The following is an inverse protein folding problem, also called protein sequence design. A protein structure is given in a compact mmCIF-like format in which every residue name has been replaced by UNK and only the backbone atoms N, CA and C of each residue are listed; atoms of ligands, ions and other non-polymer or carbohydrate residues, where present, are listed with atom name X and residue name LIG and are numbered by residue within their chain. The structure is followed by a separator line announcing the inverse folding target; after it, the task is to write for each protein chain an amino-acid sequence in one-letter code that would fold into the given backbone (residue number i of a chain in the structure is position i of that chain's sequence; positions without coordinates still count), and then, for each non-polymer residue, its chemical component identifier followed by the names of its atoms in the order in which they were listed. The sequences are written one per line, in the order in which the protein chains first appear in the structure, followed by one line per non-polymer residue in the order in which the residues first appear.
data_IF_722300403365
#
_entry.id   IF_722300403365
#
_cell.length_a   1.000
_cell.length_b   1.000
_cell.length_c   1.000
_cell.angle_alpha   90.00
_cell.angle_beta   90.00
_cell.angle_gamma   90.00
#
_symmetry.space_group_name_H-M   'P 1'
#
loop_
_entity.id
_entity.type
_entity.pdbx_description
1 polymer ?
#
# COMPACT_ATOMS: atom_id res chain seq x y z
N UNK A 1 3.68 0.75 15.58
CA UNK A 1 2.70 0.19 15.17
C UNK A 1 2.92 -1.54 14.94
N UNK A 2 1.94 -2.14 14.93
CA UNK A 2 1.84 -4.00 14.47
C UNK A 2 0.49 -4.34 13.98
N UNK A 3 0.33 -5.60 14.00
CA UNK A 3 -0.95 -6.39 13.24
C UNK A 3 -0.57 -5.96 11.67
N UNK A 4 -1.52 -5.87 10.95
CA UNK A 4 -1.33 -5.52 9.82
C UNK A 4 -0.99 -4.31 9.24
N UNK A 5 -0.51 -3.62 10.13
CA UNK A 5 0.61 -2.57 9.51
C UNK A 5 1.63 -2.69 8.29
N UNK A 6 2.77 -3.94 8.67
CA UNK A 6 3.80 -4.59 8.15
C UNK A 6 3.10 -4.67 6.59
N UNK A 7 1.63 -5.34 6.44
CA UNK A 7 0.81 -6.27 5.45
C UNK A 7 0.77 -4.68 4.64
N UNK A 8 0.45 -3.66 4.93
CA UNK A 8 -0.54 -2.66 3.92
C UNK A 8 1.04 -1.79 3.75
N UNK A 9 2.02 -1.77 4.33
CA UNK A 9 3.00 -0.73 3.78
C UNK A 9 4.04 -1.97 2.88
N UNK A 10 4.06 -3.09 3.31
CA UNK A 10 4.36 -4.21 1.66
C UNK A 10 3.73 -4.23 0.39
N UNK A 11 2.42 -4.25 0.84
CA UNK A 11 1.49 -3.99 -0.54
C UNK A 11 1.64 -3.14 -0.91
N UNK A 12 1.40 -1.60 -0.41
CA UNK A 12 1.78 -0.46 -0.72
C UNK A 12 3.23 0.18 -1.46
N UNK A 13 4.31 -0.72 -0.76
CA UNK A 13 5.64 -0.44 -1.48
C UNK A 13 5.78 -1.21 -2.98
N UNK A 14 5.36 -2.26 -3.02
CA UNK A 14 5.23 -2.81 -4.44
C UNK A 14 4.71 -2.18 -5.33
N UNK A 15 3.40 -1.52 -4.58
CA UNK A 15 2.80 -0.77 -5.95
C UNK A 15 3.55 0.62 -6.52
N UNK A 16 4.43 1.19 -5.46
CA UNK A 16 5.17 2.37 -5.55
C UNK A 16 6.49 2.29 -6.06
N UNK A 17 7.10 1.16 -5.94
CA UNK A 17 8.20 0.82 -6.51
C UNK A 17 8.48 0.54 -8.05
N UNK A 18 6.78 -0.58 -8.03
CA UNK A 18 6.23 -1.01 -9.76
C UNK A 18 6.40 0.59 -11.12
N UNK A 19 5.46 1.28 -9.96
CA UNK A 19 5.07 2.34 -10.36
C UNK A 19 6.06 3.70 -11.01
N UNK A 20 7.21 3.76 -9.83
CA UNK A 20 8.72 4.24 -10.10
C UNK A 20 9.79 3.55 -10.74
N UNK A 21 9.92 2.40 -11.11
CA UNK A 21 10.59 1.68 -12.09
C UNK A 21 9.95 1.76 -13.31
N UNK A 22 8.59 2.20 -13.80
CA UNK A 22 7.70 2.29 -15.10
C UNK A 22 8.20 3.86 -14.89
N UNK A 23 8.74 4.93 -14.48
CA UNK A 23 8.61 6.04 -14.70
C UNK A 23 7.21 6.85 -14.49
N UNK A 24 6.26 6.33 -13.67
CA UNK A 24 4.81 7.16 -13.59
C UNK A 24 5.17 7.82 -12.72
N UNK A 25 5.67 7.75 -11.22
CA UNK A 25 5.66 8.89 -9.94
C UNK A 25 7.65 9.10 -9.65
N UNK A 26 7.66 9.98 -8.89
CA UNK A 26 8.66 10.40 -8.44
C UNK A 26 9.52 9.70 -7.32
N UNK A 27 10.33 9.79 -7.05
CA UNK A 27 11.08 9.04 -5.98
C UNK A 27 10.67 9.67 -4.35
N UNK A 28 10.13 10.68 -4.47
CA UNK A 28 9.76 11.51 -3.19
C UNK A 28 7.65 11.44 -2.99
N UNK A 29 7.33 10.37 -4.33
CA UNK A 29 6.14 9.84 -4.10
C UNK A 29 5.80 8.59 -3.44
N UNK A 30 7.17 7.70 -3.47
CA UNK A 30 6.94 6.76 -2.47
C UNK A 30 6.41 6.74 -1.29
N UNK A 31 7.58 7.62 -0.07
CA UNK A 31 7.10 7.59 1.37
C UNK A 31 5.83 7.99 1.19
N UNK A 32 5.27 9.02 0.27
CA UNK A 32 4.23 10.13 0.20
C UNK A 32 2.73 8.93 0.28
N UNK A 33 2.84 7.77 -1.06
CA UNK A 33 1.70 6.80 -0.90
C UNK A 33 1.69 6.11 0.31
N UNK A 34 2.99 5.32 0.59
CA UNK A 34 3.38 4.88 1.91
C UNK A 34 2.71 5.14 3.21
N UNK A 35 3.05 6.71 3.37
CA UNK A 35 2.05 7.25 4.80
C UNK A 35 0.67 7.34 4.59
N UNK A 36 0.38 7.64 3.58
CA UNK A 36 -1.23 7.92 2.88
C UNK A 36 -1.65 6.27 2.54
N UNK A 37 -1.45 5.36 3.04
CA UNK A 37 -2.09 4.18 2.64
C UNK A 37 -1.63 3.52 4.03
N UNK A 38 -0.42 3.59 4.24
CA UNK A 38 -0.73 3.37 6.22
C UNK A 38 -1.81 4.06 7.19
N UNK A 39 -2.14 4.94 7.09
CA UNK A 39 -3.14 6.00 7.60
C UNK A 39 -4.30 5.07 7.93
N UNK A 40 -4.94 4.42 6.72
CA UNK A 40 -5.96 3.35 6.34
C UNK A 40 -5.55 2.13 6.88
N UNK A 41 -4.77 1.58 7.24
CA UNK A 41 -4.49 0.29 8.01
C UNK A 41 -5.84 0.07 8.68
N UNK A 42 -6.23 -1.33 8.36
CA UNK A 42 -7.08 -1.72 9.29
C UNK A 42 -6.66 -2.42 10.81
N UNK A 43 -7.63 -1.97 11.37
CA UNK A 43 -7.73 -3.14 12.84
C UNK A 43 -8.15 -4.34 12.67
N UNK A 44 -7.72 -5.47 12.95
CA UNK A 44 -7.75 -6.48 13.23
C UNK A 44 -7.04 -7.37 13.72
N UNK A 45 -7.39 -8.49 13.47
CA UNK A 45 -6.13 -9.69 14.25
C UNK A 45 -6.01 -10.73 13.08
N UNK A 46 -4.48 -10.70 13.30
CA UNK A 46 -3.74 -10.96 12.47
C UNK A 46 -4.07 -12.58 11.71
N UNK A 47 -5.25 -13.04 10.93
CA UNK A 47 -5.58 -13.90 10.61
C UNK A 47 -5.30 -14.03 8.59
N UNK A 48 -5.29 -15.06 8.43
CA UNK A 48 -5.40 -15.16 6.79
C UNK A 48 -5.97 -14.17 5.87
N UNK A 49 -7.31 -14.58 6.52
CA UNK A 49 -8.72 -13.62 5.73
C UNK A 49 -8.31 -12.13 5.75
N UNK A 50 -7.62 -11.98 6.86
CA UNK A 50 -7.57 -10.05 7.37
C UNK A 50 -6.20 -9.70 6.44
N UNK A 51 -4.98 -10.35 6.22
CA UNK A 51 -3.90 -10.35 5.65
C UNK A 51 -4.38 -10.51 4.13
N UNK A 52 -4.62 -11.23 3.86
CA UNK A 52 -5.65 -11.14 2.51
C UNK A 52 -6.14 -9.75 1.80
N UNK A 53 -7.01 -9.49 3.00
CA UNK A 53 -8.16 -8.25 2.94
C UNK A 53 -7.21 -6.98 2.91
N UNK A 54 -6.62 -7.15 3.95
CA UNK A 54 -4.85 -5.48 4.26
C UNK A 54 -4.31 -5.66 2.63
N UNK A 55 -3.79 -6.43 2.12
CA UNK A 55 -3.04 -6.88 1.00
C UNK A 55 -3.68 -5.83 -0.18
N UNK A 56 -4.78 -6.77 0.00
CA UNK A 56 -5.66 -6.05 -1.48
C UNK A 56 -5.86 -4.65 -1.27
N UNK A 57 -6.92 -4.28 -0.07
CA UNK A 57 -6.95 -2.90 -0.25
C UNK A 57 -5.73 -1.89 0.08
N UNK A 58 -4.67 -2.26 0.33
CA UNK A 58 -3.63 -1.38 0.17
C UNK A 58 -2.82 -0.96 -1.31
N UNK A 59 -3.27 -2.19 -2.10
CA UNK A 59 -2.82 -1.76 -3.36
C UNK A 59 -3.99 -1.72 -4.01
N UNK A 60 -5.45 -1.41 -3.31
CA UNK A 60 -6.07 -0.68 -4.11
C UNK A 60 -5.94 1.17 -3.58
N UNK A 61 -5.41 1.42 -2.51
CA UNK A 61 -5.35 2.75 -2.08
C UNK A 61 -4.14 2.87 -2.58
N UNK A 62 -3.14 2.12 -2.79
CA UNK A 62 -1.99 2.70 -3.75
C UNK A 62 -2.27 3.45 -5.13
N UNK A 63 -3.12 2.38 -5.81
CA UNK A 63 -2.99 3.03 -6.83
C UNK A 63 -3.98 3.99 -7.16
N UNK A 64 -5.26 4.05 -6.03
CA UNK A 64 -5.77 5.16 -6.59
C UNK A 64 -5.31 6.86 -6.24
N UNK A 65 -4.44 6.53 -4.84
CA UNK A 65 -3.93 7.59 -4.63
C UNK A 65 -2.80 8.36 -5.31
N UNK A 66 -2.39 7.54 -6.32
CA UNK A 66 -1.28 7.73 -7.69
C UNK A 66 -1.95 7.57 -9.00
N UNK A 67 -3.26 7.29 -9.13
CA UNK A 67 -3.99 7.42 -9.91
C UNK A 67 -3.41 6.96 -11.44
N UNK A 68 -2.59 5.57 -10.55
CA UNK A 68 -2.14 4.24 -11.74
C UNK A 68 -3.37 3.54 -12.08
N UNK A 69 -3.47 2.90 -13.67
CA UNK A 69 -4.57 2.01 -13.69
C UNK A 69 -3.70 0.81 -13.51
N UNK A 70 -4.91 -0.69 -13.67
CA UNK A 70 -4.33 -1.83 -12.81
C UNK A 70 -3.89 -2.20 -14.73
#
# INVERSE_FOLDING_TARGET
MGGLAPVVLNAADEVAVEAFLQGQIGYLEIPRVLEKVLQQTPVGALTWDNIAYADLEARRWAREYLKIKV
#
